data_IF_889730245388
#
_entry.id   IF_889730245388
#
_cell.length_a   1.000
_cell.length_b   1.000
_cell.length_c   1.000
_cell.angle_alpha   90.00
_cell.angle_beta   90.00
_cell.angle_gamma   90.00
#
_symmetry.space_group_name_H-M   'P 1'
#
loop_
_entity.id
_entity.type
_entity.pdbx_description
1 polymer ?
#
# COMPACT_ATOMS: atom_id res chain seq x y z
N UNK A 1 6.50 -22.19 -11.39
CA UNK A 1 7.67 -21.60 -10.92
C UNK A 1 8.50 -22.76 -11.08
N UNK A 2 9.88 -22.91 -11.54
CA UNK A 2 10.54 -24.19 -11.07
C UNK A 2 11.70 -23.79 -10.47
N UNK A 3 12.50 -25.13 -9.57
CA UNK A 3 13.51 -24.18 -9.00
C UNK A 3 14.69 -24.10 -10.37
N UNK A 4 14.80 -23.00 -9.78
CA UNK A 4 16.32 -22.51 -10.55
C UNK A 4 18.02 -22.90 -10.63
N UNK A 5 17.63 -23.57 -9.01
CA UNK A 5 19.08 -23.78 -8.12
C UNK A 5 19.90 -22.83 -8.18
N UNK A 6 19.21 -21.92 -8.37
CA UNK A 6 20.54 -20.43 -8.01
C UNK A 6 21.03 -20.12 -6.92
N UNK A 7 20.16 -20.32 -5.55
CA UNK A 7 20.14 -20.09 -4.20
C UNK A 7 21.78 -21.11 -3.76
N UNK A 8 21.51 -22.06 -4.54
CA UNK A 8 22.39 -23.46 -4.20
C UNK A 8 23.93 -23.07 -4.64
N UNK A 9 23.53 -22.41 -6.03
CA UNK A 9 24.84 -22.35 -6.66
C UNK A 9 25.77 -20.98 -6.55
N UNK A 10 24.96 -19.88 -5.94
CA UNK A 10 25.53 -18.66 -5.55
C UNK A 10 25.44 -18.37 -4.13
N UNK A 11 26.01 -19.00 -3.08
CA UNK A 11 25.44 -18.83 -1.77
C UNK A 11 26.43 -17.43 -1.01
N UNK A 12 27.32 -17.41 -1.46
CA UNK A 12 28.19 -15.93 -1.36
C UNK A 12 27.08 -14.65 -1.78
N UNK A 13 25.93 -14.83 -2.51
CA UNK A 13 24.91 -13.53 -2.52
C UNK A 13 23.80 -13.73 -1.20
N UNK A 14 23.58 -14.87 -1.35
CA UNK A 14 22.50 -14.48 0.12
C UNK A 14 22.95 -14.39 1.14
N UNK A 15 23.24 -13.96 1.89
CA UNK A 15 23.73 -13.58 3.43
C UNK A 15 23.24 -12.30 3.82
N UNK A 16 23.24 -12.25 5.36
CA UNK A 16 22.88 -11.35 5.82
C UNK A 16 23.32 -10.07 5.43
N UNK A 17 24.72 -9.91 5.16
CA UNK A 17 25.34 -8.51 4.58
C UNK A 17 24.93 -8.31 3.28
N UNK A 18 24.89 -8.93 2.08
CA UNK A 18 23.99 -8.99 0.95
C UNK A 18 22.91 -9.28 0.61
N UNK A 19 21.91 -10.41 0.33
CA UNK A 19 20.37 -10.44 0.42
C UNK A 19 20.11 -11.65 1.16
N UNK A 20 19.49 -10.88 2.35
CA UNK A 20 19.27 -11.44 3.76
C UNK A 20 18.31 -12.93 3.16
N UNK A 21 17.47 -13.73 3.53
CA UNK A 21 15.91 -14.39 3.54
C UNK A 21 15.34 -13.68 4.04
N UNK A 22 15.26 -12.90 5.05
CA UNK A 22 13.84 -12.09 5.44
C UNK A 22 14.66 -10.37 5.67
N UNK A 23 13.44 -9.52 5.50
CA UNK A 23 14.12 -8.37 6.23
C UNK A 23 12.39 -7.32 6.47
N UNK A 24 12.66 -6.50 7.64
CA UNK A 24 11.20 -6.11 8.00
C UNK A 24 10.43 -7.04 8.35
N UNK A 25 10.31 -8.90 8.17
CA UNK A 25 9.58 -9.48 7.84
C UNK A 25 8.95 -10.01 6.39
N UNK A 26 9.17 -9.62 5.53
CA UNK A 26 9.37 -9.66 4.02
C UNK A 26 10.24 -10.80 3.98
N UNK A 27 9.71 -11.92 3.26
CA UNK A 27 11.16 -13.04 2.59
C UNK A 27 11.31 -12.28 1.22
N UNK A 28 12.25 -12.38 1.25
CA UNK A 28 13.38 -12.03 -0.06
C UNK A 28 13.48 -12.76 -1.08
N UNK A 29 13.87 -14.03 -0.94
CA UNK A 29 14.16 -15.14 -1.50
C UNK A 29 13.45 -16.43 -1.21
N UNK A 30 12.79 -17.12 -2.17
CA UNK A 30 12.73 -18.97 -1.91
C UNK A 30 14.05 -19.49 -1.91
N UNK A 31 13.94 -20.21 -0.79
CA UNK A 31 14.74 -21.25 -0.05
C UNK A 31 15.21 -22.39 -1.45
N UNK A 32 13.99 -23.02 -1.89
CA UNK A 32 14.05 -23.95 -3.22
C UNK A 32 14.25 -23.41 -4.26
N UNK A 33 15.08 -21.80 -4.56
CA UNK A 33 15.32 -21.41 -5.93
C UNK A 33 13.66 -21.02 -6.55
N UNK A 34 12.84 -21.23 -5.99
CA UNK A 34 11.39 -20.94 -6.99
C UNK A 34 11.17 -19.66 -7.25
N UNK A 35 11.99 -18.75 -6.67
CA UNK A 35 11.50 -17.28 -7.25
C UNK A 35 12.96 -16.73 -6.18
N UNK A 36 13.48 -15.01 -6.66
CA UNK A 36 14.16 -14.32 -5.93
C UNK A 36 14.15 -13.16 -6.24
N UNK A 37 14.12 -12.30 -5.35
CA UNK A 37 13.97 -10.87 -5.50
C UNK A 37 14.77 -10.17 -6.33
N UNK A 38 14.16 -9.28 -7.22
CA UNK A 38 15.21 -8.64 -8.29
C UNK A 38 15.59 -7.29 -8.24
N UNK A 39 14.54 -6.70 -7.24
CA UNK A 39 14.66 -5.36 -6.78
C UNK A 39 13.96 -5.19 -5.45
N UNK A 40 13.76 -4.52 -4.88
CA UNK A 40 12.88 -4.25 -3.58
C UNK A 40 12.01 -2.54 -3.99
N UNK A 41 10.61 -2.98 -3.40
CA UNK A 41 9.61 -1.64 -3.67
C UNK A 41 9.07 -1.54 -2.54
N UNK A 42 8.75 -0.33 -2.07
CA UNK A 42 7.71 0.06 -1.46
C UNK A 42 6.75 1.22 -1.66
N UNK A 43 5.53 1.51 -0.53
CA UNK A 43 4.50 1.97 -1.04
C UNK A 43 4.57 3.21 -0.29
N UNK A 44 3.71 4.41 -0.70
CA UNK A 44 4.04 5.50 -0.37
C UNK A 44 2.95 6.08 -0.53
N UNK A 45 2.85 7.85 -0.07
CA UNK A 45 2.51 9.14 -0.16
C UNK A 45 3.00 9.76 -1.25
N UNK A 46 1.85 10.33 -2.01
CA UNK A 46 2.57 11.63 -3.24
C UNK A 46 1.55 12.42 -3.03
N UNK A 47 2.74 13.94 -2.62
CA UNK A 47 1.85 15.17 -2.57
C UNK A 47 2.40 16.14 -3.53
N UNK A 48 1.71 17.02 -3.95
CA UNK A 48 1.90 18.40 -4.09
C UNK A 48 2.20 19.42 -2.98
N UNK A 49 3.56 19.73 -2.78
CA UNK A 49 3.63 20.91 -1.55
C UNK A 49 2.79 22.38 -1.78
N UNK A 50 2.26 23.08 -2.76
CA UNK A 50 1.73 24.01 -3.17
C UNK A 50 0.35 23.98 -2.78
N UNK A 51 -0.30 22.71 -3.30
CA UNK A 51 -1.73 22.34 -3.23
C UNK A 51 -1.75 22.18 -1.51
N UNK A 52 -1.25 21.23 -1.25
CA UNK A 52 -1.31 20.61 0.22
C UNK A 52 -1.17 21.97 1.04
N UNK A 53 -0.29 23.31 1.29
CA UNK A 53 -0.37 24.27 1.80
C UNK A 53 -1.29 25.08 1.63
N UNK A 54 -1.60 25.01 0.00
CA UNK A 54 -3.49 25.49 -0.04
C UNK A 54 -4.64 25.11 1.15
N UNK A 55 -4.51 24.29 1.30
CA UNK A 55 -5.31 23.43 1.63
C UNK A 55 -4.95 23.57 3.67
N UNK A 56 -4.03 24.48 4.07
CA UNK A 56 -3.86 24.79 4.94
C UNK A 56 -3.51 23.15 6.01
N UNK A 57 -2.84 22.37 5.50
CA UNK A 57 -2.45 20.54 5.90
C UNK A 57 -0.90 20.92 6.44
N UNK A 58 -0.46 20.36 7.28
CA UNK A 58 0.67 19.62 7.34
C UNK A 58 1.02 18.41 6.18
N UNK A 59 2.12 18.48 5.77
CA UNK A 59 2.94 17.76 5.06
C UNK A 59 2.44 16.22 5.26
N UNK A 60 1.90 14.84 4.55
CA UNK A 60 1.27 13.62 4.93
C UNK A 60 2.27 13.19 5.17
N UNK A 61 2.58 12.91 6.42
CA UNK A 61 3.68 11.51 6.99
C UNK A 61 3.39 9.67 7.29
N UNK A 62 2.31 9.95 7.28
CA UNK A 62 1.17 8.79 7.89
C UNK A 62 0.10 8.22 7.43
N UNK A 63 -0.29 6.91 7.05
CA UNK A 63 -1.67 6.73 5.97
C UNK A 63 -2.67 7.61 6.79
N UNK A 64 -2.98 7.59 8.18
CA UNK A 64 -3.55 8.29 8.98
C UNK A 64 -4.00 9.50 8.51
N UNK A 65 -3.09 10.73 8.14
CA UNK A 65 -2.92 11.92 7.55
C UNK A 65 -3.79 12.07 7.01
N UNK A 66 -3.98 11.11 5.86
CA UNK A 66 -4.54 10.84 4.69
C UNK A 66 -6.78 10.93 4.89
N UNK A 67 -6.83 10.86 6.11
CA UNK A 67 -8.36 10.42 6.58
C UNK A 67 -8.68 11.82 6.86
N UNK A 68 -7.62 13.07 7.07
CA UNK A 68 -8.06 14.56 7.69
C UNK A 68 -8.94 14.81 6.17
N UNK A 69 -10.25 15.46 6.96
CA UNK A 69 -11.27 15.90 6.06
C UNK A 69 -10.95 16.83 5.36
N UNK A 70 -10.01 17.72 5.44
CA UNK A 70 -9.34 18.88 4.33
C UNK A 70 -9.09 18.21 3.33
N UNK A 71 -8.44 17.21 2.97
CA UNK A 71 -8.29 16.34 1.91
C UNK A 71 -9.43 16.13 0.75
N UNK A 72 -10.82 16.22 1.52
CA UNK A 72 -11.89 15.99 0.75
C UNK A 72 -11.87 16.57 -0.55
N UNK A 73 -12.31 15.64 -1.78
CA UNK A 73 -12.23 15.56 -3.02
C UNK A 73 -10.87 16.08 -3.65
N UNK A 74 -9.76 15.11 -3.14
CA UNK A 74 -7.95 15.75 -3.28
C UNK A 74 -7.17 14.74 -3.12
N UNK A 75 -7.24 13.33 -3.40
CA UNK A 75 -6.88 12.34 -2.97
C UNK A 75 -7.41 11.23 -4.19
N UNK A 76 -6.09 11.36 -5.14
CA UNK A 76 -6.08 10.25 -6.36
C UNK A 76 -5.79 8.91 -5.71
N UNK A 77 -6.74 7.58 -6.26
CA UNK A 77 -7.07 6.98 -5.62
C UNK A 77 -6.90 5.90 -6.76
N UNK A 78 -6.19 4.84 -6.53
CA UNK A 78 -5.93 3.63 -7.55
C UNK A 78 -7.00 2.74 -7.15
N UNK A 79 -7.52 1.90 -7.79
CA UNK A 79 -8.52 0.88 -7.68
C UNK A 79 -7.62 -0.55 -6.79
N UNK A 80 -7.79 -1.06 -6.04
CA UNK A 80 -7.05 -2.50 -5.41
C UNK A 80 -7.40 -3.96 -6.25
N UNK A 81 -8.15 -3.54 -6.96
CA UNK A 81 -9.09 -4.78 -8.04
C UNK A 81 -7.92 -4.98 -8.96
N UNK A 82 -7.74 -3.56 -9.89
CA UNK A 82 -7.31 -3.82 -10.95
C UNK A 82 -5.43 -3.62 -10.66
N UNK A 83 -4.60 -3.37 -9.78
CA UNK A 83 -3.10 -3.20 -9.22
C UNK A 83 -2.99 -4.19 -7.64
N UNK A 84 -2.08 -5.42 -7.72
CA UNK A 84 -1.58 -6.08 -7.20
C UNK A 84 -0.77 -5.35 -5.78
N UNK A 85 -0.18 -4.18 -6.35
CA UNK A 85 1.10 -3.35 -5.81
C UNK A 85 -0.77 -2.40 -4.57
N UNK A 86 -1.27 -1.97 -5.00
CA UNK A 86 -2.41 -1.25 -4.09
C UNK A 86 -2.74 -1.90 -3.57
N UNK A 87 -3.04 -3.68 -3.85
CA UNK A 87 -3.52 -4.41 -3.49
C UNK A 87 -3.03 -4.63 -1.66
N UNK A 88 -1.59 -4.40 -1.96
CA UNK A 88 -0.23 -4.98 -0.85
C UNK A 88 -0.40 -3.92 -0.20
N UNK A 89 -0.50 -2.27 -0.88
CA UNK A 89 -0.45 -1.06 -0.03
C UNK A 89 -1.44 -1.19 0.98
N UNK A 90 -2.53 -1.40 0.87
CA UNK A 90 -3.63 -1.59 1.91
C UNK A 90 -3.79 -2.75 2.85
N UNK A 91 -3.10 -3.86 2.30
CA UNK A 91 -2.76 -4.75 3.70
C UNK A 91 -1.51 -4.54 4.26
N UNK A 92 -0.26 -3.62 3.84
CA UNK A 92 0.57 -2.85 4.67
C UNK A 92 -0.14 -1.81 5.94
N UNK A 93 -0.97 -0.76 5.35
CA UNK A 93 -1.91 -0.39 6.13
C UNK A 93 -2.75 -1.07 7.35
N UNK A 94 -3.40 -2.01 6.84
CA UNK A 94 -4.08 -2.63 7.94
C UNK A 94 -3.13 -3.50 8.57
N UNK A 95 -2.00 -3.73 8.20
CA UNK A 95 -0.86 -4.28 9.37
C UNK A 95 -0.66 -3.59 10.49
N UNK A 96 -0.22 -2.13 9.75
CA UNK A 96 -0.05 -1.33 10.79
C UNK A 96 -0.99 -0.78 11.83
N UNK A 97 -2.19 -0.99 11.63
CA UNK A 97 -3.09 -1.09 11.89
C UNK A 97 -3.32 -2.04 13.28
N UNK A 98 -2.87 -3.18 12.62
CA UNK A 98 -2.91 -4.61 13.46
C UNK A 98 -1.24 -4.68 14.97
N UNK A 99 -0.56 -3.50 14.45
CA UNK A 99 0.91 -3.49 15.05
C UNK A 99 0.86 -2.10 16.42
N UNK A 100 -0.01 -1.13 15.74
CA UNK A 100 -0.72 -0.23 16.86
C UNK A 100 -1.32 -1.10 17.91
N UNK A 101 -2.23 -1.44 17.79
CA UNK A 101 -3.12 -2.29 18.76
C UNK A 101 -2.66 -2.93 19.65
N UNK A 102 -1.99 -4.17 18.69
CA UNK A 102 -0.48 -4.80 19.84
C UNK A 102 -0.02 -4.05 20.81
N UNK A 103 1.09 -3.15 19.97
CA UNK A 103 1.84 -1.90 21.02
C UNK A 103 0.90 -1.80 22.20
N UNK A 104 -0.64 -0.90 21.78
CA UNK A 104 -1.58 -0.31 22.82
C UNK A 104 -1.86 -1.66 24.11
N UNK A 105 -2.36 -2.78 23.50
CA UNK A 105 -2.61 -3.88 24.75
C UNK A 105 -1.36 -4.57 24.75
N UNK A 106 -0.35 -4.81 24.85
CA UNK A 106 1.18 -4.69 25.59
C UNK A 106 1.12 -3.60 26.38
N UNK A 107 1.36 -2.08 26.29
CA UNK A 107 1.63 -0.98 27.03
C UNK A 107 0.03 -1.10 28.20
N UNK A 108 -0.76 -1.67 28.14
CA UNK A 108 -1.86 -1.46 28.83
C UNK A 108 -1.49 -2.99 29.59
N UNK A 109 -0.61 -3.62 29.70
CA UNK A 109 -0.58 -4.89 30.24
C UNK A 109 -2.10 -5.61 31.03
N UNK A 110 -2.09 -5.58 29.30
CA UNK A 110 -3.93 -7.17 29.68
C UNK A 110 -3.45 -8.09 30.08
N UNK A 111 -3.98 -8.40 30.78
CA UNK A 111 -3.93 -10.03 32.04
C UNK A 111 -4.48 -10.94 30.39
N UNK A 112 -3.30 -11.63 29.51
CA UNK A 112 -4.28 -12.57 28.61
C UNK A 112 -2.59 -13.12 28.26
N UNK A 113 -2.51 -14.13 27.64
CA UNK A 113 -1.45 -14.91 26.79
C UNK A 113 -1.37 -14.19 25.55
N UNK A 114 -0.03 -13.97 25.28
CA UNK A 114 0.70 -13.75 23.92
C UNK A 114 0.00 -13.96 22.47
N UNK A 115 -0.59 -14.97 23.07
CA UNK A 115 -1.33 -15.46 21.84
C UNK A 115 -2.87 -15.28 21.84
N UNK A 116 -3.54 -14.73 22.28
CA UNK A 116 -4.28 -14.48 22.53
C UNK A 116 -4.65 -12.45 22.12
N UNK A 117 -3.37 -11.87 22.49
CA UNK A 117 -3.38 -10.22 22.39
C UNK A 117 -2.96 -10.10 21.13
N UNK A 118 -2.30 -11.11 20.45
CA UNK A 118 -1.79 -10.96 18.78
C UNK A 118 -3.41 -10.81 18.43
N UNK A 119 -4.27 -12.54 18.52
CA UNK A 119 -5.30 -12.51 18.15
C UNK A 119 -6.59 -11.69 18.07
N UNK A 120 -6.37 -10.59 19.30
CA UNK A 120 -7.30 -9.51 19.17
C UNK A 120 -6.77 -8.14 18.75
N UNK A 121 -5.78 -8.73 18.67
CA UNK A 121 -4.85 -7.20 17.44
C UNK A 121 -5.47 -7.34 16.35
N UNK A 122 -5.39 -8.45 15.56
CA UNK A 122 -5.31 -8.60 14.30
C UNK A 122 -7.06 -8.65 14.46
N UNK A 123 -7.57 -8.97 15.24
CA UNK A 123 -9.71 -8.72 14.56
C UNK A 123 -9.36 -7.30 14.89
N UNK A 124 -9.22 -6.61 15.77
CA UNK A 124 -9.34 -5.05 16.19
C UNK A 124 -8.80 -4.12 15.19
N UNK A 125 -7.18 -4.33 14.71
CA UNK A 125 -6.44 -4.01 13.62
C UNK A 125 -7.07 -3.96 12.40
N UNK A 126 -7.64 -5.21 11.89
CA UNK A 126 -7.84 -5.41 10.61
C UNK A 126 -9.59 -4.54 10.52
N UNK A 127 -10.09 -4.08 11.61
CA UNK A 127 -11.50 -3.11 11.54
C UNK A 127 -11.16 -1.73 11.59
N UNK A 128 -9.76 -1.34 12.14
CA UNK A 128 -9.25 -0.12 12.29
C UNK A 128 -9.07 0.31 11.10
N UNK A 129 -8.19 -0.71 10.02
CA UNK A 129 -7.37 -0.74 9.09
C UNK A 129 -8.81 -0.32 7.61
N UNK A 130 -9.57 -1.35 7.97
CA UNK A 130 -10.78 -1.11 6.89
C UNK A 130 -11.44 0.31 7.23
N UNK A 131 -11.20 0.61 8.42
CA UNK A 131 -11.95 1.95 8.46
C UNK A 131 -11.22 3.43 8.37
N UNK A 132 -10.07 3.15 8.19
CA UNK A 132 -8.98 3.81 7.33
C UNK A 132 -8.80 4.04 6.16
N UNK A 133 -8.69 2.94 5.51
CA UNK A 133 -9.09 3.09 3.66
C UNK A 133 -10.32 3.42 3.54
N UNK A 134 -11.73 3.04 4.34
CA UNK A 134 -12.66 3.91 3.91
C UNK A 134 -13.12 5.51 4.06
N UNK A 135 -11.99 6.20 5.00
CA UNK A 135 -11.93 7.44 5.41
C UNK A 135 -10.84 8.15 4.50
N UNK A 136 -10.32 7.25 3.84
CA UNK A 136 -8.90 7.87 2.73
C UNK A 136 -9.77 7.80 1.20
N UNK A 137 -10.71 6.82 0.88
CA UNK A 137 -11.24 6.84 0.15
C UNK A 137 -12.41 7.44 0.05
N UNK A 138 -13.07 8.09 1.14
CA UNK A 138 -14.20 9.07 1.29
C UNK A 138 -13.53 10.63 1.01
N UNK A 139 -12.52 10.57 0.89
CA UNK A 139 -11.68 11.83 0.66
C UNK A 139 -11.48 11.90 -0.68
N UNK A 140 -11.08 10.93 -1.74
CA UNK A 140 -10.95 10.67 -2.97
C UNK A 140 -11.61 10.89 -4.08
N UNK A 141 -10.46 12.06 -4.58
CA UNK A 141 -11.61 13.10 -6.00
C UNK A 141 -11.80 11.98 -7.01
N UNK A 142 -11.55 10.74 -7.48
CA UNK A 142 -12.13 9.60 -8.39
C UNK A 142 -11.19 8.43 -7.88
N UNK A 143 -11.26 7.39 -8.96
CA UNK A 143 -10.57 6.17 -8.63
C UNK A 143 -9.99 5.73 -9.87
N UNK A 144 -8.88 5.17 -10.31
CA UNK A 144 -8.27 4.78 -11.36
C UNK A 144 -8.04 3.43 -11.33
N UNK A 145 -7.54 2.65 -12.47
CA UNK A 145 -6.65 1.54 -12.87
C UNK A 145 -5.31 1.55 -12.85
N UNK A 146 -4.31 2.89 -12.87
CA UNK A 146 -3.52 3.42 -13.49
C UNK A 146 -2.88 3.91 -12.31
N UNK A 147 -1.90 3.51 -11.30
CA UNK A 147 -0.74 3.82 -10.54
C UNK A 147 -0.25 5.45 -11.47
N UNK A 148 0.07 5.06 -12.85
CA UNK A 148 1.33 6.06 -13.02
C UNK A 148 0.25 7.66 -13.29
N UNK A 149 -1.25 7.09 -13.28
CA UNK A 149 -2.26 8.35 -13.62
C UNK A 149 -2.19 9.32 -12.41
N UNK A 150 -2.25 8.59 -10.86
CA UNK A 150 -2.28 9.19 -9.97
C UNK A 150 -0.77 10.10 -9.34
N UNK A 151 0.10 9.78 -10.17
CA UNK A 151 2.00 10.35 -10.04
C UNK A 151 1.51 11.60 -10.71
N UNK A 152 1.21 11.34 -12.08
CA UNK A 152 0.75 12.86 -13.28
C UNK A 152 -0.05 13.69 -12.78
N UNK A 153 -1.38 13.32 -11.67
CA UNK A 153 -2.05 14.16 -11.37
C UNK A 153 -1.62 15.08 -10.31
N UNK A 154 -0.82 14.34 -9.41
CA UNK A 154 -0.42 15.06 -8.32
C UNK A 154 0.69 15.47 -8.55
N UNK A 155 1.23 15.62 -9.36
CA UNK A 155 2.56 16.51 -10.22
C UNK A 155 1.79 17.53 -10.68
N UNK A 156 0.97 17.33 -11.34
CA UNK A 156 0.29 18.72 -12.10
C UNK A 156 -0.32 19.17 -10.87
N UNK A 157 -0.63 19.21 -9.75
CA UNK A 157 -1.36 19.58 -8.63
C UNK A 157 -2.97 19.78 -8.76
N UNK A 158 -3.43 18.89 -9.61
CA UNK A 158 -4.81 18.30 -10.40
C UNK A 158 -5.74 17.70 -9.06
N UNK A 159 -4.31 17.00 -8.17
CA UNK A 159 -4.77 16.05 -6.36
C UNK A 159 -3.71 16.33 -5.42
N UNK A 160 -3.88 17.13 -4.19
CA UNK A 160 -3.06 17.27 -3.09
C UNK A 160 -2.53 16.22 -3.09
N UNK A 161 -2.88 14.61 -3.01
CA UNK A 161 -2.01 13.76 -2.44
C UNK A 161 -2.83 12.68 -3.14
N UNK A 162 -1.78 11.75 -3.19
CA UNK A 162 -2.21 10.50 -4.04
C UNK A 162 -1.37 9.38 -3.07
N UNK A 163 -1.81 7.58 -3.77
CA UNK A 163 -1.23 6.64 -2.83
C UNK A 163 -0.15 6.15 -3.75
N UNK A 164 0.91 6.24 -4.09
CA UNK A 164 1.99 4.97 -5.30
C UNK A 164 2.97 4.47 -4.37
N UNK A 165 3.33 3.65 -5.68
CA UNK A 165 4.91 2.77 -5.51
C UNK A 165 5.86 3.61 -5.55
N UNK A 166 6.82 3.44 -4.88
CA UNK A 166 8.01 4.52 -4.61
C UNK A 166 8.65 4.52 -6.38
N UNK A 167 9.18 3.66 -6.84
CA UNK A 167 9.63 4.12 -8.36
C UNK A 167 8.83 5.18 -9.34
N UNK A 168 7.46 5.00 -8.72
CA UNK A 168 6.69 5.74 -9.76
C UNK A 168 6.80 7.42 -9.32
N UNK A 169 6.92 7.36 -7.51
CA UNK A 169 6.91 8.67 -6.79
C UNK A 169 8.65 9.42 -7.12
N UNK A 170 8.81 8.74 -6.81
CA UNK A 170 10.70 8.67 -7.35
C UNK A 170 11.33 9.34 -8.64
N UNK A 171 10.52 8.66 -9.42
CA UNK A 171 11.07 8.66 -11.54
C UNK A 171 10.77 10.10 -11.22
N UNK A 172 9.36 10.49 -11.20
CA UNK A 172 8.64 11.78 -11.26
C UNK A 172 9.22 12.84 -10.44
N UNK A 173 9.95 12.82 -9.26
CA UNK A 173 10.54 13.87 -8.43
C UNK A 173 11.78 14.21 -9.70
N UNK A 174 12.54 13.09 -9.75
CA UNK A 174 13.58 12.95 -10.37
C UNK A 174 13.76 13.61 -11.84
N UNK A 175 12.61 13.24 -12.48
CA UNK A 175 12.13 14.01 -13.38
C UNK A 175 12.06 15.93 -13.32
N UNK A 176 11.43 15.84 -12.77
CA UNK A 176 10.82 17.58 -12.33
C UNK A 176 12.52 18.02 -12.29
N UNK A 177 13.20 17.00 -10.63
CA UNK A 177 14.54 17.79 -10.66
C UNK A 177 15.71 17.93 -12.08
N UNK A 178 15.49 17.12 -12.93
CA UNK A 178 16.27 17.08 -14.26
C UNK A 178 16.35 18.25 -14.85
N UNK A 179 14.75 18.99 -15.09
CA UNK A 179 14.63 19.95 -15.79
C UNK A 179 14.94 21.02 -15.28
N UNK A 180 15.80 21.30 -14.04
CA UNK A 180 16.20 22.55 -12.94
C UNK A 180 15.26 23.43 -12.14
N UNK A 181 14.07 22.73 -11.74
CA UNK A 181 12.87 23.33 -11.33
C UNK A 181 12.88 22.29 -9.74
N UNK A 182 12.62 23.22 -8.89
CA UNK A 182 12.84 23.09 -7.61
C UNK A 182 11.03 22.11 -7.51
N UNK A 183 11.76 20.80 -6.95
CA UNK A 183 10.36 19.74 -7.02
C UNK A 183 9.01 20.16 -6.12
N UNK A 184 8.24 20.59 -6.64
CA UNK A 184 6.97 20.93 -5.92
C UNK A 184 6.19 19.41 -5.49
N UNK A 185 7.00 18.22 -6.00
CA UNK A 185 5.91 17.21 -6.17
C UNK A 185 7.30 16.31 -4.79
N UNK A 186 6.29 15.25 -4.14
CA UNK A 186 7.16 14.82 -2.79
C UNK A 186 6.69 13.25 -3.00
N UNK A 187 7.23 12.25 -2.95
CA UNK A 187 6.83 10.91 -2.36
C UNK A 187 7.84 10.40 -0.70
N UNK A 188 6.82 10.20 0.14
CA UNK A 188 7.45 9.42 1.09
C UNK A 188 6.82 8.04 1.80
N UNK A 189 8.50 7.45 2.45
CA UNK A 189 7.49 6.09 2.98
C UNK A 189 6.87 6.09 3.96
N UNK A 190 5.31 6.22 4.50
CA UNK A 190 4.76 6.46 5.95
C UNK A 190 5.49 5.65 6.93
N UNK A 191 5.77 6.39 8.35
CA UNK A 191 6.64 6.15 9.38
C UNK A 191 6.22 5.17 9.77
N UNK A 192 6.39 3.80 10.12
CA UNK A 192 6.33 2.63 10.19
C UNK A 192 5.05 2.46 10.00
N UNK A 193 4.72 2.35 8.29
CA UNK A 193 3.42 1.52 7.95
C UNK A 193 3.61 1.08 6.48
N UNK A 194 5.21 0.82 6.32
CA UNK A 194 5.79 -0.38 4.93
C UNK A 194 6.48 -0.82 4.97
N UNK A 195 7.09 -2.26 5.13
CA UNK A 195 8.27 -3.15 4.84
C UNK A 195 8.24 -3.00 2.90
N UNK A 196 9.95 -2.87 2.70
CA UNK A 196 10.57 -2.82 1.36
C UNK A 196 10.29 -4.11 1.20
N UNK A 197 9.22 -4.75 -0.17
CA UNK A 197 8.82 -6.36 -0.76
C UNK A 197 9.16 -6.23 -2.18
N UNK A 198 10.13 -7.58 -2.09
CA UNK A 198 10.64 -7.90 -3.47
C UNK A 198 9.48 -7.87 -4.54
N UNK A 199 10.46 -7.74 -5.47
CA UNK A 199 9.87 -7.86 -7.19
C UNK A 199 10.27 -9.02 -7.42
N UNK A 200 9.57 -10.29 -7.25
CA UNK A 200 10.07 -11.51 -7.84
C UNK A 200 10.88 -11.79 -9.31
N UNK A 201 11.39 -12.46 -9.44
CA UNK A 201 12.18 -13.17 -10.92
C UNK A 201 12.00 -14.39 -10.99
N UNK A 202 11.62 -15.22 -11.49
CA UNK A 202 11.36 -16.86 -11.35
C UNK A 202 11.31 -17.28 -12.90
N UNK A 203 12.25 -18.96 -12.68
CA UNK A 203 12.09 -19.23 -13.61
C UNK A 203 10.59 -20.36 -14.25
N UNK A 204 10.26 -20.19 -15.20
CA UNK A 204 9.13 -20.60 -15.40
C UNK A 204 9.70 -22.24 -16.60
N UNK A 205 8.52 -22.93 -15.73
CA UNK A 205 8.73 -24.60 -16.47
C UNK A 205 8.29 -24.31 -17.66
N UNK A 206 9.74 -25.39 -18.63
CA UNK A 206 9.43 -25.29 -20.40
C UNK A 206 9.88 -23.87 -20.72
N UNK A 207 11.19 -23.34 -19.89
CA UNK A 207 11.53 -21.97 -20.51
C UNK A 207 12.90 -22.36 -21.62
N UNK A 208 12.75 -22.26 -22.71
CA UNK A 208 13.14 -22.72 -23.56
C UNK A 208 14.84 -22.58 -23.47
N UNK A 209 15.00 -21.49 -23.36
CA UNK A 209 16.46 -20.56 -23.50
C UNK A 209 17.08 -20.70 -22.06
N UNK A 210 17.06 -21.67 -20.91
CA UNK A 210 17.11 -22.08 -19.46
C UNK A 210 18.52 -21.51 -18.96
N UNK A 211 19.20 -21.85 -19.97
CA UNK A 211 20.78 -21.12 -19.39
C UNK A 211 21.34 -19.88 -19.63
N UNK A 212 20.21 -19.10 -20.59
CA UNK A 212 20.30 -17.52 -20.97
C UNK A 212 19.57 -17.00 -19.55
N UNK A 213 18.71 -17.96 -18.99
CA UNK A 213 17.49 -17.12 -18.48
C UNK A 213 18.49 -16.97 -16.76
N UNK A 214 19.11 -18.30 -16.67
CA UNK A 214 19.65 -18.21 -15.34
C UNK A 214 20.87 -16.92 -15.39
N UNK A 215 21.79 -16.87 -16.67
CA UNK A 215 22.94 -16.20 -17.03
C UNK A 215 21.92 -14.71 -16.56
N UNK A 216 21.08 -14.03 -17.37
CA UNK A 216 20.37 -12.99 -16.86
C UNK A 216 20.05 -13.06 -15.27
N UNK A 217 19.61 -13.45 -15.09
CA UNK A 217 19.59 -13.52 -13.19
C UNK A 217 20.37 -13.34 -12.75
N UNK A 218 21.68 -14.13 -12.86
CA UNK A 218 23.22 -13.55 -12.25
C UNK A 218 23.56 -12.27 -12.90
N UNK A 219 23.63 -12.22 -13.89
CA UNK A 219 23.71 -10.45 -14.25
C UNK A 219 22.87 -9.33 -12.99
N UNK A 220 21.38 -10.02 -12.72
CA UNK A 220 20.19 -8.88 -12.58
C UNK A 220 21.08 -8.83 -10.77
N UNK A 221 21.56 -10.00 -10.51
CA UNK A 221 22.22 -9.92 -8.96
C UNK A 221 23.68 -9.35 -8.77
N UNK A 222 24.16 -9.08 -9.83
CA UNK A 222 25.71 -8.56 -9.86
C UNK A 222 25.55 -6.96 -8.88
N UNK A 223 26.70 -6.31 -8.41
CA UNK A 223 26.71 -4.84 -8.16
C UNK A 223 26.39 -4.66 -9.48
N UNK A 224 27.09 -4.68 -10.72
CA UNK A 224 26.48 -3.66 -11.94
C UNK A 224 25.54 -3.80 -12.12
N UNK A 225 24.34 -4.85 -12.08
CA UNK A 225 23.54 -5.18 -12.35
C UNK A 225 22.08 -4.19 -11.10
N UNK A 226 22.57 -4.36 -9.89
CA UNK A 226 21.92 -3.72 -8.85
C UNK A 226 22.26 -2.35 -9.55
N UNK A 227 23.68 -1.53 -9.24
CA UNK A 227 23.50 -0.31 -9.73
C UNK A 227 22.41 0.38 -10.49
N UNK A 228 22.73 -0.24 -11.98
CA UNK A 228 21.20 0.12 -12.68
C UNK A 228 20.25 0.57 -12.23
N UNK A 229 19.92 0.30 -10.77
CA UNK A 229 18.27 0.56 -10.30
C UNK A 229 18.45 2.04 -9.72
N UNK A 230 19.73 2.14 -9.07
CA UNK A 230 20.32 3.33 -7.96
C UNK A 230 21.05 4.69 -8.57
N UNK A 231 22.13 4.00 -9.52
CA UNK A 231 23.00 5.39 -10.12
C UNK A 231 22.27 6.20 -11.36
N UNK A 232 22.75 7.78 -10.92
CA UNK A 232 22.43 8.62 -11.67
C UNK A 232 22.80 8.04 -13.46
N UNK A 233 22.07 8.46 -14.13
CA UNK A 233 22.41 8.24 -15.70
C UNK A 233 23.43 8.94 -16.20
N UNK A 234 24.45 7.88 -16.87
CA UNK A 234 25.58 7.99 -17.42
C UNK A 234 26.83 7.92 -16.36
N UNK A 235 26.67 7.31 -15.53
CA UNK A 235 27.62 6.83 -14.29
C UNK A 235 28.15 5.50 -15.00
N UNK A 236 29.52 4.80 -14.51
CA UNK A 236 29.70 3.61 -14.70
C UNK A 236 28.90 2.87 -13.66
N UNK A 237 28.48 1.46 -14.53
CA UNK A 237 27.30 0.72 -14.21
C UNK A 237 25.44 1.49 -13.92
N UNK A 238 25.96 2.54 -14.40
CA UNK A 238 24.56 3.55 -14.19
C UNK A 238 23.60 3.20 -15.36
N UNK A 239 22.22 3.46 -15.37
CA UNK A 239 21.49 3.43 -16.85
C UNK A 239 22.01 4.77 -17.61
N UNK A 240 21.81 4.34 -18.99
CA UNK A 240 22.16 5.69 -19.97
C UNK A 240 21.29 6.50 -20.35
N UNK A 241 20.51 6.40 -20.18
CA UNK A 241 18.86 7.11 -21.00
C UNK A 241 18.32 7.44 -19.90
N UNK A 242 17.98 6.82 -18.86
CA UNK A 242 16.65 7.37 -17.92
C UNK A 242 17.04 6.89 -16.41
N UNK A 243 16.91 7.38 -15.37
CA UNK A 243 16.98 6.96 -14.02
C UNK A 243 16.03 6.35 -14.44
N UNK A 244 16.00 4.86 -13.36
CA UNK A 244 15.35 3.70 -12.91
C UNK A 244 14.81 4.26 -11.70
N UNK A 245 14.95 4.63 -10.75
CA UNK A 245 14.52 4.51 -9.18
C UNK A 245 14.30 3.79 -8.64
N UNK A 246 14.34 2.30 -8.93
CA UNK A 246 14.40 1.42 -7.62
C UNK A 246 14.99 0.75 -6.87
N UNK A 247 14.45 0.63 -5.94
CA UNK A 247 15.29 0.03 -4.89
C UNK A 247 16.04 -1.37 -4.96
N UNK A 248 17.50 -1.05 -5.12
CA UNK A 248 18.35 -2.11 -5.41
C UNK A 248 17.79 -3.35 -3.99
N UNK A 249 17.99 -4.51 -3.95
CA UNK A 249 17.79 -6.15 -3.18
C UNK A 249 19.11 -6.09 -2.49
N UNK A 250 20.36 -5.81 -3.86
CA UNK A 250 21.86 -6.08 -2.88
C UNK A 250 22.33 -4.82 -2.00
N UNK A 251 22.67 -5.30 -0.58
CA UNK A 251 22.84 -4.47 0.45
C UNK A 251 24.02 -3.31 -0.51
N UNK A 252 25.07 -4.09 -0.78
CA UNK A 252 26.35 -3.55 -0.85
C UNK A 252 26.25 -2.16 -1.52
N UNK A 253 25.20 -2.47 -2.83
CA UNK A 253 24.61 -0.84 -3.52
C UNK A 253 24.88 0.35 -2.54
N UNK A 254 24.66 0.07 -1.68
CA UNK A 254 24.14 0.97 0.01
C UNK A 254 25.24 1.66 0.35
N UNK A 255 26.59 0.87 0.07
CA UNK A 255 27.35 1.06 0.81
C UNK A 255 28.34 2.84 0.82
N UNK A 256 28.74 3.37 2.12
CA UNK A 256 29.10 4.63 1.64
C UNK A 256 30.18 5.05 0.32
N UNK A 257 31.07 4.45 -0.35
CA UNK A 257 31.38 4.84 -1.14
C UNK A 257 30.62 5.34 -2.77
N UNK A 258 30.00 4.15 -2.56
CA UNK A 258 28.51 3.95 -3.56
C UNK A 258 27.68 5.17 -3.60
N UNK A 259 27.13 5.77 -2.40
CA UNK A 259 26.27 6.70 -2.29
C UNK A 259 26.68 7.91 -3.58
N UNK A 260 27.64 8.38 -3.47
CA UNK A 260 28.04 9.63 -4.84
C UNK A 260 27.47 9.01 -5.97
N UNK A 261 27.00 7.89 -6.60
CA UNK A 261 26.73 7.39 -7.74
C UNK A 261 25.12 7.34 -8.16
N UNK A 262 24.52 7.76 -6.66
CA UNK A 262 22.85 7.34 -6.55
C UNK A 262 22.40 8.67 -6.68
N UNK A 263 21.45 8.33 -7.75
CA UNK A 263 20.15 9.32 -8.17
C UNK A 263 19.91 10.11 -6.92
N UNK A 264 19.53 9.29 -6.14
CA UNK A 264 18.57 9.93 -4.70
C UNK A 264 19.73 8.88 -3.84
N UNK A 265 20.26 9.74 -3.42
CA UNK A 265 21.71 8.99 -2.37
C UNK A 265 20.95 8.86 -0.88
N UNK A 266 20.00 10.21 -0.25
CA UNK A 266 18.65 9.71 0.90
C UNK A 266 18.02 8.43 0.46
N UNK A 267 17.92 7.27 -0.17
CA UNK A 267 17.21 6.40 0.09
C UNK A 267 17.87 5.34 0.16
N UNK A 268 17.42 4.78 1.08
CA UNK A 268 18.29 3.33 1.56
C UNK A 268 17.44 2.44 2.03
N UNK A 269 16.28 1.40 1.42
CA UNK A 269 15.19 0.78 1.97
C UNK A 269 15.38 -0.14 2.67
N UNK A 270 16.49 -0.34 3.24
CA UNK A 270 17.08 -1.11 4.64
C UNK A 270 17.20 -0.42 5.80
N UNK A 271 17.02 1.06 5.46
CA UNK A 271 16.79 2.21 6.79
C UNK A 271 15.78 2.45 6.44
N UNK A 272 14.80 2.64 5.87
CA UNK A 272 13.95 3.50 5.56
C UNK A 272 12.55 2.47 6.00
N UNK A 273 12.20 1.34 6.29
CA UNK A 273 11.32 0.39 6.97
C UNK A 273 10.66 0.93 7.99
N UNK A 274 11.76 1.67 8.91
CA UNK A 274 11.28 1.89 10.38
C UNK A 274 11.57 0.81 10.79
N UNK A 275 10.22 1.08 12.02
CA UNK A 275 9.87 0.17 13.09
C UNK A 275 8.40 -1.14 12.57
N UNK A 276 8.20 -1.00 11.49
CA UNK A 276 7.58 -1.78 10.50
C UNK A 276 7.79 -3.52 9.94
N UNK A 277 7.28 -4.22 10.57
CA UNK A 277 7.40 -5.24 10.57
C UNK A 277 6.33 -6.42 9.76
N UNK A 278 6.37 -6.51 8.72
CA UNK A 278 5.21 -6.98 7.52
C UNK A 278 5.25 -8.84 8.17
N UNK A 279 4.25 -9.20 8.63
CA UNK A 279 3.46 -10.45 9.77
C UNK A 279 2.78 -11.48 8.41
N UNK A 280 3.08 -12.13 7.77
CA UNK A 280 2.36 -12.93 6.40
C UNK A 280 1.13 -13.54 7.23
N UNK A 281 1.77 -14.13 8.26
CA UNK A 281 -0.01 -15.14 8.84
C UNK A 281 -0.79 -14.21 9.30
N UNK A 282 -0.73 -12.75 9.79
CA UNK A 282 -1.74 -11.90 10.13
C UNK A 282 -2.93 -11.78 8.78
N UNK A 283 -2.48 -11.54 7.90
CA UNK A 283 -3.29 -11.67 6.65
C UNK A 283 -3.35 -12.23 5.53
N UNK A 284 -2.69 -13.47 5.10
CA UNK A 284 -2.57 -14.07 4.03
C UNK A 284 -3.67 -15.06 3.96
N UNK A 285 -4.60 -15.11 5.09
CA UNK A 285 -5.75 -16.15 4.41
C UNK A 285 -6.94 -14.92 3.90
N UNK A 286 -6.57 -13.87 4.46
CA UNK A 286 -7.34 -12.94 3.74
C UNK A 286 -7.27 -11.56 3.14
N UNK A 287 -6.01 -11.98 2.56
CA UNK A 287 -5.15 -10.96 1.75
C UNK A 287 -6.19 -10.47 0.22
N UNK A 288 -6.81 -11.13 -0.35
CA UNK A 288 -7.86 -11.39 -1.54
C UNK A 288 -8.95 -10.92 -1.39
N UNK A 289 -9.44 -10.92 0.32
CA UNK A 289 -10.65 -10.23 0.34
C UNK A 289 -10.24 -9.11 0.88
N UNK A 290 -9.30 -7.88 0.78
CA UNK A 290 -9.21 -6.76 0.87
C UNK A 290 -9.68 -6.52 -0.30
N UNK A 291 -9.40 -6.53 -1.35
CA UNK A 291 -9.89 -6.31 -2.58
C UNK A 291 -11.67 -6.48 -3.07
N UNK A 292 -11.92 -7.60 -2.39
CA UNK A 292 -13.59 -7.80 -2.21
C UNK A 292 -13.91 -6.79 -1.34
N UNK A 293 -13.68 -6.07 -0.10
CA UNK A 293 -14.29 -5.62 0.79
C UNK A 293 -13.76 -4.08 0.00
N UNK A 294 -13.00 -3.72 -0.75
CA UNK A 294 -12.70 -2.58 -1.07
C UNK A 294 -13.99 -2.36 -2.75
N UNK A 295 -13.86 -3.38 -3.42
CA UNK A 295 -14.63 -3.58 -4.44
C UNK A 295 -16.28 -2.84 -3.68
N UNK A 296 -16.77 -4.14 -2.97
CA UNK A 296 -18.46 -4.02 -2.50
C UNK A 296 -19.00 -2.88 -1.47
N UNK A 297 -17.77 -2.08 -0.42
CA UNK A 297 -18.32 -1.24 0.52
C UNK A 297 -17.54 -0.26 -0.17
N UNK A 298 -16.89 0.05 -1.04
CA UNK A 298 -15.85 1.66 -1.16
C UNK A 298 -16.19 1.71 -3.17
N UNK A 299 -16.10 0.68 -3.81
CA UNK A 299 -15.99 0.72 -5.27
C UNK A 299 -17.40 1.40 -5.74
N UNK A 300 -18.35 -0.19 -5.47
CA UNK A 300 -19.39 -0.04 -6.16
C UNK A 300 -20.27 1.04 -5.16
N UNK A 301 -20.23 1.44 -3.99
CA UNK A 301 -21.39 2.27 -3.43
C UNK A 301 -20.71 3.59 -3.18
N UNK A 302 -19.33 4.13 -4.41
CA UNK A 302 -18.67 5.29 -4.22
C UNK A 302 -19.45 6.43 -4.07
N UNK A 303 -20.27 6.72 -5.07
CA UNK A 303 -20.85 7.59 -5.27
C UNK A 303 -21.53 8.05 -3.87
N UNK A 304 -22.45 7.48 -3.57
CA UNK A 304 -23.12 7.46 -1.73
C UNK A 304 -22.17 7.57 -0.42
N UNK A 305 -20.54 6.78 -1.04
CA UNK A 305 -19.80 7.22 0.61
C UNK A 305 -18.81 8.17 0.41
N UNK A 306 -19.07 9.33 -0.90
CA UNK A 306 -18.58 10.79 -1.28
C UNK A 306 -19.71 11.75 -0.83
N UNK A 307 -20.60 11.09 -0.99
CA UNK A 307 -22.20 12.17 -0.75
C UNK A 307 -22.29 12.23 0.52
N UNK A 308 -22.25 10.73 1.14
CA UNK A 308 -22.06 11.10 2.81
C UNK A 308 -20.86 11.49 3.63
N UNK A 309 -20.24 11.41 2.95
CA UNK A 309 -18.84 12.05 3.56
C UNK A 309 -18.42 13.84 3.68
N UNK A 310 -19.17 14.24 2.22
CA UNK A 310 -19.59 15.97 2.06
C UNK A 310 -20.43 16.39 2.98
N UNK A 311 -21.81 15.63 3.46
CA UNK A 311 -22.75 15.91 4.15
C UNK A 311 -22.45 16.18 5.89
N UNK A 312 -21.60 15.16 6.28
CA UNK A 312 -20.42 14.90 7.49
C UNK A 312 -20.05 15.82 7.40
N UNK A 313 -18.91 16.31 6.43
CA UNK A 313 -18.33 17.78 6.84
C UNK A 313 -18.81 18.74 6.90
N UNK A 314 -20.04 18.89 5.92
CA UNK A 314 -20.71 19.93 5.98
C UNK A 314 -21.52 20.03 7.14
N UNK A 315 -22.34 19.37 8.38
CA UNK A 315 -23.12 19.34 9.67
C UNK A 315 -21.85 19.42 10.52
N UNK A 316 -20.54 19.39 10.31
CA UNK A 316 -19.83 19.53 11.80
C UNK A 316 -19.20 21.09 11.34
N UNK A 317 -18.87 21.18 10.07
CA UNK A 317 -18.65 22.77 9.57
C UNK A 317 -19.85 24.21 10.30
N UNK A 318 -21.11 23.21 10.45
CA UNK A 318 -22.10 24.24 10.58
C UNK A 318 -23.07 23.89 11.89
N UNK A 319 -21.27 23.46 12.80
CA UNK A 319 -22.14 22.96 14.20
C UNK A 319 -22.87 21.87 14.56
N UNK A 320 -23.52 20.76 14.03
CA UNK A 320 -24.04 19.89 13.95
C UNK A 320 -23.49 18.55 14.58
N UNK A 321 -23.11 18.72 15.43
CA UNK A 321 -22.04 17.64 15.73
C UNK A 321 -22.16 16.52 16.05
N UNK A 322 -23.39 16.41 16.47
CA UNK A 322 -24.36 15.10 17.30
C UNK A 322 -24.55 14.17 15.74
N UNK A 323 -25.57 14.90 14.47
CA UNK A 323 -25.74 14.56 13.73
C UNK A 323 -24.25 13.72 12.77
N UNK A 324 -23.20 14.90 12.61
CA UNK A 324 -21.81 14.50 12.42
C UNK A 324 -21.65 13.07 12.88
N UNK A 325 -21.51 12.95 14.11
CA UNK A 325 -21.06 11.70 14.78
C UNK A 325 -21.50 10.75 14.86
N UNK A 326 -23.53 10.94 14.79
CA UNK A 326 -24.13 9.52 14.31
C UNK A 326 -24.26 9.38 12.92
N UNK A 327 -23.77 9.92 11.63
CA UNK A 327 -24.00 9.74 10.48
C UNK A 327 -22.46 9.01 10.28
N UNK A 328 -21.36 9.65 10.85
CA UNK A 328 -20.15 8.97 10.82
C UNK A 328 -20.00 7.35 11.24
N UNK A 329 -20.56 7.12 12.44
CA UNK A 329 -20.70 5.67 13.25
C UNK A 329 -21.74 5.16 12.61
N UNK A 330 -22.78 5.15 11.58
CA UNK A 330 -23.08 4.74 10.72
C UNK A 330 -22.26 4.37 9.54
N UNK A 331 -21.88 5.12 9.07
CA UNK A 331 -20.92 5.07 7.61
C UNK A 331 -20.01 3.78 8.17
N UNK A 332 -19.53 4.41 9.12
CA UNK A 332 -18.10 3.34 9.21
C UNK A 332 -18.32 1.71 10.16
N UNK A 333 -19.76 1.70 9.80
CA UNK A 333 -20.07 0.45 10.06
C UNK A 333 -19.66 -0.78 9.48
N UNK A 334 -18.66 -1.76 8.84
CA UNK A 334 -18.18 -2.75 8.61
C UNK A 334 -18.18 -3.96 8.96
N UNK A 335 -19.20 -4.34 10.14
CA UNK A 335 -19.29 -5.09 10.82
C UNK A 335 -19.54 -6.42 9.80
N UNK A 336 -20.37 -6.59 9.13
CA UNK A 336 -20.25 -7.68 8.07
C UNK A 336 -18.92 -8.30 7.33
N UNK A 337 -17.26 -7.19 7.38
CA UNK A 337 -16.50 -7.76 6.91
C UNK A 337 -15.83 -7.89 8.29
N UNK A 338 -16.02 -8.32 9.70
CA UNK A 338 -15.12 -8.39 10.51
C UNK A 338 -14.23 -10.12 10.08
N UNK A 339 -13.49 -9.99 10.63
CA UNK A 339 -11.86 -10.33 10.32
C UNK A 339 -12.35 -12.51 10.30
N UNK A 340 -13.08 -12.12 11.13
CA UNK A 340 -13.59 -13.61 11.24
C UNK A 340 -14.88 -14.69 9.94
N UNK A 341 -15.57 -13.31 10.04
CA UNK A 341 -16.92 -12.87 8.92
C UNK A 341 -16.34 -13.08 7.71
N UNK A 342 -15.19 -12.37 7.48
CA UNK A 342 -14.55 -12.68 6.32
C UNK A 342 -13.73 -13.82 5.89
N UNK A 343 -13.81 -14.58 6.69
CA UNK A 343 -12.44 -15.84 6.29
C UNK A 343 -13.83 -17.07 6.16
N UNK A 344 -14.55 -17.30 7.19
CA UNK A 344 -15.45 -18.35 7.72
C UNK A 344 -16.33 -18.07 6.71
N UNK A 345 -17.05 -16.46 6.54
CA UNK A 345 -18.35 -17.03 5.56
C UNK A 345 -18.58 -16.04 4.63
N UNK A 346 -17.93 -14.61 4.29
CA UNK A 346 -17.79 -13.51 2.92
C UNK A 346 -16.92 -14.36 2.44
N UNK A 347 -15.71 -15.09 2.18
CA UNK A 347 -14.81 -15.77 1.11
C UNK A 347 -15.22 -16.92 0.68
N UNK A 348 -16.41 -17.71 1.60
CA UNK A 348 -17.37 -19.29 0.89
C UNK A 348 -18.19 -18.55 0.34
N UNK A 349 -19.55 -17.62 0.43
CA UNK A 349 -20.22 -16.82 -0.13
C UNK A 349 -19.96 -16.67 -1.99
N UNK A 350 -18.51 -16.02 -1.43
CA UNK A 350 -17.69 -15.42 -2.98
C UNK A 350 -17.38 -16.35 -3.92
N UNK A 351 -17.22 -17.26 -3.38
CA UNK A 351 -16.31 -18.95 -4.03
C UNK A 351 -17.66 -20.01 -4.28
N UNK A 352 -18.70 -19.67 -3.68
CA UNK A 352 -19.40 -20.27 -4.11
C UNK A 352 -19.72 -20.88 -5.15
N UNK A 353 -19.44 -22.30 -5.51
CA UNK A 353 -19.52 -23.16 -6.97
C UNK A 353 -21.19 -22.62 -7.86
N UNK A 354 -22.24 -22.17 -7.40
CA UNK A 354 -23.23 -21.59 -8.25
C UNK A 354 -22.67 -20.11 -8.40
N UNK A 355 -22.78 -19.72 -9.71
CA UNK A 355 -21.92 -18.23 -9.61
C UNK A 355 -23.05 -17.67 -9.06
N UNK A 356 -24.56 -17.15 -9.49
CA UNK A 356 -25.64 -16.76 -9.32
C UNK A 356 -26.06 -16.45 -8.03
N UNK A 357 -25.72 -17.35 -7.46
CA UNK A 357 -25.28 -17.32 -5.69
C UNK A 357 -24.16 -16.52 -5.29
N UNK A 358 -23.37 -16.94 -5.90
CA UNK A 358 -21.73 -15.71 -5.18
C UNK A 358 -22.25 -13.88 -6.07
N UNK A 359 -22.70 -14.06 -7.37
CA UNK A 359 -23.17 -12.62 -7.71
C UNK A 359 -24.25 -12.32 -6.70
N UNK A 360 -25.47 -12.61 -6.42
CA UNK A 360 -26.82 -12.35 -5.60
C UNK A 360 -26.00 -11.87 -4.46
N UNK A 361 -25.07 -12.54 -3.81
CA UNK A 361 -24.66 -11.95 -2.60
C UNK A 361 -23.89 -10.88 -2.44
N UNK A 362 -22.76 -11.31 -3.77
CA UNK A 362 -21.73 -9.51 -3.77
C UNK A 362 -23.05 -8.45 -3.85
N UNK A 363 -23.56 -8.78 -4.56
CA UNK A 363 -24.83 -7.43 -4.93
C UNK A 363 -26.30 -6.95 -3.86
N UNK A 364 -26.45 -8.03 -3.05
CA UNK A 364 -26.56 -8.05 -1.33
C UNK A 364 -25.70 -6.78 -0.68
N UNK A 365 -24.75 -7.01 -0.81
CA UNK A 365 -23.30 -6.70 0.44
C UNK A 365 -23.41 -4.95 -0.41
N UNK A 366 -23.28 -4.63 -1.49
CA UNK A 366 -23.11 -3.87 -2.22
C UNK A 366 -24.23 -2.80 -1.62
N UNK A 367 -25.41 -3.31 -2.20
CA UNK A 367 -26.90 -2.71 -1.80
C UNK A 367 -26.78 -2.10 -0.50
N UNK A 368 -26.50 -3.21 0.89
CA UNK A 368 -26.62 -2.52 2.19
C UNK A 368 -25.80 -1.80 2.37
N UNK A 369 -24.52 -1.50 1.55
CA UNK A 369 -23.59 -0.56 1.76
C UNK A 369 -24.07 0.91 1.05
N UNK A 370 -24.41 0.86 -0.40
CA UNK A 370 -25.70 2.17 -0.70
C UNK A 370 -26.63 2.14 0.10
N UNK A 371 -27.14 1.71 0.70
CA UNK A 371 -28.56 2.28 1.75
C UNK A 371 -27.86 2.47 3.36
N UNK A 372 -26.66 2.42 3.39
CA UNK A 372 -25.72 2.74 4.92
C UNK A 372 -25.52 4.04 4.21
N UNK A 373 -24.55 4.46 3.17
CA UNK A 373 -24.52 5.72 3.08
C UNK A 373 -25.19 6.59 2.90
N UNK A 374 -26.61 5.87 2.13
CA UNK A 374 -27.55 7.12 2.11
C UNK A 374 -28.06 7.72 3.22
N UNK A 375 -28.45 6.64 4.26
CA UNK A 375 -29.15 6.76 5.65
C UNK A 375 -28.02 7.63 6.53
N UNK A 376 -26.84 7.21 6.47
CA UNK A 376 -25.42 8.22 6.93
C UNK A 376 -25.70 9.68 6.60
N UNK A 377 -25.92 10.02 5.24
CA UNK A 377 -26.13 11.11 4.50
C UNK A 377 -27.53 11.99 5.04
N UNK A 378 -28.21 11.21 5.36
CA UNK A 378 -29.61 12.61 5.65
C UNK A 378 -29.60 12.31 6.52
N UNK A 379 -29.11 11.52 8.06
CA UNK A 379 -28.74 12.05 9.02
C UNK A 379 -28.10 13.20 9.54
N UNK A 380 -26.56 13.18 8.33
CA UNK A 380 -26.23 14.71 8.36
C UNK A 380 -26.37 15.57 8.00
N UNK A 381 -27.53 15.86 7.22
CA UNK A 381 -28.45 16.59 7.25
C UNK A 381 -29.64 17.15 7.67
N UNK A 382 -29.77 16.14 9.35
CA UNK A 382 -30.57 16.47 10.71
C UNK A 382 -31.82 16.53 9.70
N UNK A 383 -32.23 15.42 8.73
CA UNK A 383 -33.34 14.68 8.52
C UNK A 383 -33.77 13.21 8.95
N UNK A 384 -33.55 12.97 10.53
CA UNK A 384 -33.45 11.42 11.05
C UNK A 384 -35.53 11.23 10.91
N UNK A 385 -35.44 10.59 10.11
CA UNK A 385 -36.53 9.92 10.22
C UNK A 385 -36.35 8.46 10.55
#
# INVERSE_FOLDING_TARGET
TVSSGFVELHPELFTEDKIPEFFAGERLWDAKSRWIGGSLSSFGIIYNKDSVRALGVDFPTRWMDLADSRFFNGIAIVDPTKSSSTLKTYEMLIQQQIQIVLAEKKRANVSSSEQELEHNAIREGWMNGLRLIQKIVANGRYMTDSSAQTVIDVAAGNCPVGIATDFYGRSEKSHILSRGAASRFEFVIPQSGCSPSPDPISLFRGAKHKNLALEFLEYVLTTPGQSLLVFKVGEKNGPKQAPLCRAAILKTVYDPDQLQYHDDPGINPYHDAGDFVYHKDWTKSVFNAIGLVFKLAFLDPNDMLIKAQKAIIKAERSGRLEDAKKAREIMQNLDVFAFDEVKDRVLKEVKNKDPLKAIRYQTQIANQFREQYIRAREIAKGRSK
#
